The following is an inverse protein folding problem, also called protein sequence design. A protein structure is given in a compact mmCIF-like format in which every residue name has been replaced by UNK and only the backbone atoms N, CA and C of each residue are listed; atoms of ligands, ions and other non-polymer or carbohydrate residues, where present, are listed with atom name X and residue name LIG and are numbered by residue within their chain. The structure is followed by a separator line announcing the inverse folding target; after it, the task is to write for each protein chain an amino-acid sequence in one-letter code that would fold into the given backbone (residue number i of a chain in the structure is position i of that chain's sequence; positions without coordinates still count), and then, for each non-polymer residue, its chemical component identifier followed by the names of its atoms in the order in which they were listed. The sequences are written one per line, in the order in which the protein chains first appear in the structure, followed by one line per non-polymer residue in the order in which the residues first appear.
data_IF_988192843675
#
_entry.id   IF_988192843675
#
_cell.length_a   1.000
_cell.length_b   1.000
_cell.length_c   1.000
_cell.angle_alpha   90.00
_cell.angle_beta   90.00
_cell.angle_gamma   90.00
#
_symmetry.space_group_name_H-M   'P 1'
#
loop_
_entity.id
_entity.type
_entity.pdbx_description
1 polymer ?
#
# COMPACT_ATOMS: atom_id res chain seq x y z
N UNK A 1 43.93 16.57 3.00
CA UNK A 1 42.71 16.76 3.67
C UNK A 1 42.00 16.77 3.06
N UNK A 2 40.97 15.84 1.91
CA UNK A 2 39.77 15.61 1.40
C UNK A 2 39.03 15.89 1.90
N UNK A 3 38.24 16.39 2.40
CA UNK A 3 36.74 16.18 3.43
C UNK A 3 36.03 15.64 2.59
N UNK A 4 36.02 14.08 2.69
CA UNK A 4 34.37 13.40 1.81
C UNK A 4 33.28 13.72 2.57
N UNK A 5 32.43 14.83 1.33
CA UNK A 5 31.09 15.54 1.69
C UNK A 5 29.90 14.24 1.91
N UNK A 6 29.72 13.79 2.89
CA UNK A 6 29.29 12.79 3.92
C UNK A 6 27.52 13.33 3.71
N UNK A 7 26.63 13.87 2.74
CA UNK A 7 26.00 14.76 2.33
C UNK A 7 24.80 14.21 1.30
N UNK A 8 25.73 13.13 0.56
CA UNK A 8 25.19 12.70 -0.51
C UNK A 8 23.96 11.57 -0.54
N UNK A 9 22.80 12.40 -0.56
CA UNK A 9 21.22 11.64 -0.20
C UNK A 9 21.38 10.41 -1.68
N UNK A 10 21.37 9.06 -0.60
CA UNK A 10 20.91 7.85 -1.77
C UNK A 10 19.49 7.86 -2.04
N UNK A 11 19.50 7.79 -3.74
CA UNK A 11 17.93 7.58 -3.75
C UNK A 11 17.63 6.68 -3.73
N UNK A 12 16.30 6.01 -2.77
CA UNK A 12 16.46 3.77 -2.98
C UNK A 12 14.78 4.19 -4.03
N UNK A 13 15.20 3.71 -4.97
CA UNK A 13 14.42 2.59 -5.99
C UNK A 13 13.76 1.80 -5.64
N UNK A 14 12.18 1.49 -5.62
CA UNK A 14 11.61 -0.10 -5.09
C UNK A 14 11.12 -0.29 -6.13
N UNK A 15 10.69 -1.66 -6.82
CA UNK A 15 9.78 -2.03 -7.88
C UNK A 15 9.06 -2.96 -6.52
N UNK A 16 7.62 -2.97 -6.82
CA UNK A 16 6.61 -3.45 -6.18
C UNK A 16 5.72 -4.13 -7.58
N UNK A 17 5.40 -5.81 -7.02
CA UNK A 17 4.38 -6.15 -7.91
C UNK A 17 3.38 -6.03 -8.21
N UNK A 18 2.53 -5.32 -8.79
CA UNK A 18 0.88 -4.71 -8.54
C UNK A 18 -0.03 -6.49 -9.11
N UNK A 19 -1.04 -6.64 -8.28
CA UNK A 19 -2.23 -8.09 -9.12
C UNK A 19 -3.25 -7.24 -8.52
N UNK A 20 -4.38 -7.19 -9.93
CA UNK A 20 -5.27 -6.21 -10.01
C UNK A 20 -6.34 -7.65 -9.97
N UNK A 21 -7.42 -7.59 -9.11
CA UNK A 21 -8.64 -8.53 -9.27
C UNK A 21 -9.53 -7.51 -9.65
N UNK A 22 -10.59 -8.02 -10.70
CA UNK A 22 -11.81 -7.49 -11.28
C UNK A 22 -11.82 -6.41 -12.65
N UNK A 23 -10.80 -7.17 -13.31
CA UNK A 23 -10.81 -6.45 -14.30
C UNK A 23 -10.88 -7.71 -15.40
N UNK A 24 -11.78 -7.26 -16.01
CA UNK A 24 -12.63 -8.48 -17.06
C UNK A 24 -11.58 -8.65 -18.49
N UNK A 25 -10.81 -6.72 -19.21
CA UNK A 25 -10.57 -7.05 -20.35
C UNK A 25 -8.83 -6.59 -20.03
N UNK A 26 -8.19 -7.65 -20.55
CA UNK A 26 -7.04 -8.06 -20.63
C UNK A 26 -6.07 -6.74 -21.08
N UNK A 27 -6.79 -5.94 -21.97
CA UNK A 27 -6.00 -5.37 -22.46
C UNK A 27 -6.42 -3.97 -22.00
N UNK A 28 -6.97 -4.23 -21.02
CA UNK A 28 -7.52 -2.82 -20.18
C UNK A 28 -6.48 -1.82 -19.91
N UNK A 29 -4.59 -2.57 -19.27
CA UNK A 29 -3.94 -1.57 -19.12
C UNK A 29 -3.10 -0.97 -19.99
N UNK A 30 -3.07 -1.76 -21.60
CA UNK A 30 -2.60 -1.14 -22.56
C UNK A 30 -3.36 0.26 -22.94
N UNK A 31 -4.28 0.26 -23.07
CA UNK A 31 -5.15 1.56 -23.24
C UNK A 31 -5.22 2.53 -22.31
N UNK A 32 -4.99 1.93 -20.91
CA UNK A 32 -4.87 2.79 -20.09
C UNK A 32 -3.80 4.47 -20.26
N UNK A 33 -3.70 5.56 -20.41
CA UNK A 33 -3.48 6.42 -20.38
C UNK A 33 -2.43 6.60 -18.50
N UNK A 34 -1.25 7.08 -18.70
CA UNK A 34 -0.55 7.43 -17.32
C UNK A 34 -1.10 8.39 -16.72
N UNK A 35 -1.85 9.64 -16.82
CA UNK A 35 -2.09 10.29 -16.58
C UNK A 35 -4.00 10.03 -15.35
N UNK A 36 -4.24 8.70 -16.03
CA UNK A 36 -4.90 7.98 -15.32
C UNK A 36 -4.99 7.50 -13.95
N UNK A 37 -3.75 6.84 -13.92
CA UNK A 37 -3.63 6.20 -13.05
C UNK A 37 -2.88 7.29 -12.13
N UNK A 38 -3.89 7.08 -10.41
CA UNK A 38 -3.32 7.61 -9.03
C UNK A 38 -3.05 6.90 -8.26
N UNK A 39 -2.37 7.24 -6.83
CA UNK A 39 -2.40 5.93 -6.04
C UNK A 39 -2.46 7.29 -4.60
N UNK A 40 -3.37 6.40 -3.41
CA UNK A 40 -2.95 6.99 -2.39
C UNK A 40 -2.64 6.74 -0.89
N UNK A 41 -2.07 6.80 -0.31
CA UNK A 41 -1.66 6.30 0.75
C UNK A 41 -0.70 4.64 0.54
N UNK A 42 0.30 5.33 -0.26
CA UNK A 42 0.91 3.91 -0.60
C UNK A 42 1.65 2.84 0.79
N UNK A 43 2.30 3.83 1.15
CA UNK A 43 2.93 3.81 2.62
C UNK A 43 1.64 3.49 3.49
N UNK A 44 0.77 3.19 3.54
CA UNK A 44 -0.25 2.46 4.26
C UNK A 44 -0.06 1.06 4.18
N UNK A 45 -1.23 0.28 5.07
CA UNK A 45 -1.47 -1.11 5.04
C UNK A 45 -2.71 -1.49 3.66
N UNK A 46 -3.65 -0.57 3.80
CA UNK A 46 -4.05 0.07 2.69
C UNK A 46 -4.80 0.77 1.91
N UNK A 47 -3.72 1.16 0.73
CA UNK A 47 -3.61 2.25 -0.34
C UNK A 47 -4.32 2.04 -1.11
N UNK A 48 -5.14 3.09 -1.57
CA UNK A 48 -6.30 2.86 -3.15
C UNK A 48 -5.82 3.69 -4.21
N UNK A 49 -5.92 2.83 -4.98
CA UNK A 49 -5.83 2.90 -6.55
C UNK A 49 -6.74 3.56 -8.15
N UNK A 50 -6.49 4.56 -8.25
CA UNK A 50 -7.62 4.63 -9.17
C UNK A 50 -6.38 4.59 -10.67
N UNK A 51 -7.30 3.05 -11.72
CA UNK A 51 -6.97 3.56 -12.88
C UNK A 51 -8.11 3.32 -13.61
N UNK A 52 -8.19 4.51 -14.47
CA UNK A 52 -9.06 5.13 -15.34
C UNK A 52 -10.36 5.32 -14.71
N UNK A 53 -11.72 4.61 -14.59
CA UNK A 53 -13.00 4.66 -13.91
C UNK A 53 -12.55 3.40 -12.89
N UNK A 54 -11.63 3.10 -12.56
CA UNK A 54 -11.88 1.78 -11.99
C UNK A 54 -10.85 1.71 -10.66
N UNK A 55 -11.52 1.59 -9.41
CA UNK A 55 -11.32 2.17 -7.67
C UNK A 55 -10.94 0.82 -7.15
N UNK A 56 -9.22 0.16 -6.71
CA UNK A 56 -8.88 -0.58 -5.67
C UNK A 56 -8.45 -0.41 -4.50
N UNK A 57 -8.69 -1.00 -3.83
CA UNK A 57 -8.28 -1.23 -2.34
C UNK A 57 -7.33 -2.03 -2.15
N UNK A 58 -6.12 -1.95 -1.89
CA UNK A 58 -4.94 -2.99 -1.91
C UNK A 58 -4.74 -3.52 -0.46
N UNK A 59 -3.78 -4.07 -0.66
CA UNK A 59 -2.78 -4.24 1.14
C UNK A 59 -1.69 -5.24 0.24
N UNK A 60 -0.63 -4.69 1.27
CA UNK A 60 0.85 -5.02 0.94
C UNK A 60 1.20 -6.95 1.47
N UNK A 61 1.68 -7.64 0.64
CA UNK A 61 2.03 -9.15 0.56
C UNK A 61 3.53 -9.00 -0.20
N UNK A 62 4.19 -10.67 0.51
CA UNK A 62 5.37 -11.32 0.24
C UNK A 62 4.74 -12.71 -0.93
N UNK A 63 5.11 -12.21 -2.10
CA UNK A 63 4.70 -13.32 -2.66
C UNK A 63 5.93 -14.92 -1.98
N UNK A 64 4.76 -15.87 -2.60
CA UNK A 64 5.58 -17.01 -2.09
C UNK A 64 6.51 -17.41 -3.74
N UNK A 65 8.04 -16.75 -3.59
CA UNK A 65 8.68 -16.49 -4.41
C UNK A 65 9.71 -15.51 -5.11
N UNK A 66 10.17 -15.33 -5.89
CA UNK A 66 10.35 -13.88 -6.01
C UNK A 66 10.30 -13.56 -7.62
N UNK A 67 9.76 -12.65 -7.52
CA UNK A 67 10.09 -11.90 -9.34
C UNK A 67 10.75 -11.26 -9.88
N UNK A 68 11.21 -11.66 -11.11
CA UNK A 68 12.57 -11.41 -11.44
C UNK A 68 12.11 -10.32 -12.65
N UNK A 69 12.69 -9.02 -12.61
CA UNK A 69 12.01 -8.10 -13.90
C UNK A 69 13.52 -7.64 -14.62
N UNK A 70 13.14 -8.18 -16.20
CA UNK A 70 13.77 -7.47 -16.96
C UNK A 70 13.08 -6.35 -17.69
N UNK A 71 13.64 -5.14 -18.48
CA UNK A 71 13.54 -4.31 -19.36
C UNK A 71 14.11 -4.49 -20.34
N UNK A 72 13.21 -3.91 -21.77
CA UNK A 72 13.54 -4.39 -23.03
C UNK A 72 14.11 -3.22 -23.25
N UNK A 73 15.40 -3.78 -23.73
CA UNK A 73 16.56 -2.59 -24.51
C UNK A 73 16.29 -1.76 -25.64
N UNK A 74 16.24 -0.93 -25.96
CA UNK A 74 15.96 -0.20 -27.20
C UNK A 74 17.29 -0.50 -27.88
N UNK A 75 16.84 -1.44 -28.91
CA UNK A 75 18.12 -1.72 -30.18
C UNK A 75 18.11 -0.57 -30.58
N UNK A 76 19.31 0.16 -31.05
CA UNK A 76 19.76 1.05 -32.07
C UNK A 76 19.44 0.54 -33.56
N UNK A 77 18.59 0.37 -34.30
CA UNK A 77 18.47 -0.61 -35.76
C UNK A 77 19.72 -0.52 -36.31
N UNK A 78 20.62 -1.56 -36.29
CA UNK A 78 21.64 -2.01 -37.33
C UNK A 78 21.41 -3.21 -37.22
N UNK A 79 20.27 -3.03 -38.75
CA UNK A 79 20.15 -4.29 -39.60
C UNK A 79 20.07 -6.03 -38.95
N UNK A 80 19.30 -6.22 -39.30
CA UNK A 80 19.29 -7.83 -39.64
C UNK A 80 18.16 -8.95 -38.95
N UNK A 81 18.85 -9.10 -37.56
CA UNK A 81 18.45 -9.91 -36.12
C UNK A 81 17.76 -9.28 -35.20
N UNK A 82 16.73 -9.67 -35.31
CA UNK A 82 15.18 -9.68 -34.45
C UNK A 82 15.39 -10.55 -32.88
N UNK A 83 17.11 -9.67 -32.24
CA UNK A 83 17.03 -10.71 -31.19
C UNK A 83 16.67 -9.23 -30.43
N UNK A 84 15.52 -9.70 -29.45
CA UNK A 84 15.16 -8.51 -28.17
C UNK A 84 16.00 -8.56 -27.09
N UNK A 85 16.89 -7.46 -26.95
CA UNK A 85 17.75 -7.92 -25.69
C UNK A 85 16.85 -7.26 -24.26
N UNK A 86 17.11 -8.21 -23.30
CA UNK A 86 16.60 -7.77 -22.04
C UNK A 86 17.60 -7.28 -21.40
N UNK A 87 17.68 -6.58 -20.11
CA UNK A 87 18.02 -6.58 -19.31
C UNK A 87 17.99 -6.14 -17.71
N UNK A 88 18.65 -7.21 -17.25
CA UNK A 88 18.02 -7.38 -15.75
C UNK A 88 18.18 -6.24 -15.08
N UNK A 89 16.99 -5.77 -14.33
CA UNK A 89 16.64 -4.39 -13.70
C UNK A 89 16.72 -4.47 -11.83
N UNK A 90 15.36 -5.55 -11.61
CA UNK A 90 15.42 -5.98 -10.28
C UNK A 90 15.23 -7.41 -10.04
N UNK A 91 14.89 -7.73 -8.70
CA UNK A 91 13.77 -9.12 -8.27
C UNK A 91 13.20 -8.32 -6.94
N UNK A 92 12.32 -8.98 -6.63
CA UNK A 92 11.32 -8.46 -5.63
C UNK A 92 10.49 -9.63 -5.19
N UNK A 93 10.20 -10.05 -3.36
CA UNK A 93 8.83 -10.64 -3.62
C UNK A 93 7.88 -10.00 -3.07
N UNK A 94 8.34 -8.49 -3.04
CA UNK A 94 7.19 -7.69 -2.55
C UNK A 94 5.90 -7.77 -3.44
N UNK A 95 4.49 -7.78 -2.84
CA UNK A 95 3.64 -7.64 -4.36
C UNK A 95 2.66 -6.66 -3.14
N UNK A 96 2.02 -6.17 -4.41
CA UNK A 96 0.20 -5.08 -4.31
C UNK A 96 -0.70 -5.97 -4.32
N UNK A 97 -1.87 -6.54 -3.65
CA UNK A 97 -2.78 -7.20 -3.60
C UNK A 97 -3.49 -6.01 -4.32
N UNK A 98 -4.23 -6.02 -5.18
CA UNK A 98 -5.48 -5.11 -5.42
C UNK A 98 -6.74 -5.19 -5.98
N UNK A 99 -7.99 -5.18 -4.71
CA UNK A 99 -9.63 -5.52 -5.16
C UNK A 99 -10.16 -4.40 -6.05
N UNK A 100 -10.97 -5.06 -7.06
CA UNK A 100 -11.48 -3.49 -7.47
C UNK A 100 -12.76 -3.24 -6.12
N UNK A 101 -13.03 -1.85 -6.39
CA UNK A 101 -13.94 -1.43 -5.15
C UNK A 101 -15.21 -0.61 -5.98
N UNK A 102 -16.15 -0.64 -5.13
CA UNK A 102 -17.31 0.75 -5.93
C UNK A 102 -17.54 1.31 -4.59
N UNK A 103 -17.30 2.36 -4.94
CA UNK A 103 -17.83 3.88 -3.79
C UNK A 103 -18.89 4.08 -3.64
N UNK A 104 -19.94 4.38 -2.46
CA UNK A 104 -20.84 4.00 -1.92
C UNK A 104 -20.93 6.05 -1.82
N UNK A 105 -21.75 6.90 -2.12
CA UNK A 105 -21.99 8.03 -0.95
C UNK A 105 -21.79 7.75 0.61
N UNK A 106 -21.02 9.01 1.37
CA UNK A 106 -21.07 8.80 2.55
C UNK A 106 -22.31 9.54 3.39
N UNK A 107 -23.17 8.96 4.16
CA UNK A 107 -24.30 9.31 4.32
C UNK A 107 -23.88 10.30 5.76
N UNK A 108 -23.95 11.46 5.58
CA UNK A 108 -23.72 12.38 6.88
C UNK A 108 -24.54 12.35 8.30
N UNK A 109 -24.90 10.92 8.48
CA UNK A 109 -25.63 10.90 9.73
C UNK A 109 -24.87 10.20 10.93
N UNK A 110 -23.71 9.31 10.34
CA UNK A 110 -23.14 8.35 11.27
C UNK A 110 -21.82 8.83 12.01
N UNK A 111 -21.62 10.45 12.00
CA UNK A 111 -20.20 11.32 12.55
C UNK A 111 -20.43 11.55 14.02
N UNK A 112 -21.15 11.45 14.88
CA UNK A 112 -21.69 11.65 15.93
C UNK A 112 -21.15 10.99 17.20
N UNK A 113 -20.75 9.26 16.82
CA UNK A 113 -21.07 8.23 17.64
C UNK A 113 -19.73 7.63 18.05
N UNK A 114 -18.47 7.90 17.63
CA UNK A 114 -17.61 7.44 17.88
C UNK A 114 -16.33 8.58 18.27
N UNK A 115 -16.63 9.27 19.34
CA UNK A 115 -15.44 10.00 19.94
C UNK A 115 -16.48 10.78 21.42
N UNK A 116 -16.33 9.46 22.33
CA UNK A 116 -16.76 9.67 23.86
C UNK A 116 -17.19 7.83 24.27
N UNK A 117 -15.89 7.24 24.73
CA UNK A 117 -16.06 6.18 25.86
C UNK A 117 -15.58 6.32 26.82
N UNK A 118 -15.93 7.14 27.86
CA UNK A 118 -15.63 7.46 29.22
C UNK A 118 -14.79 6.99 29.99
N UNK A 119 -14.19 7.17 30.67
CA UNK A 119 -13.61 6.77 32.03
C UNK A 119 -14.58 6.36 33.13
N UNK A 120 -15.07 5.01 33.31
CA UNK A 120 -15.47 4.73 34.59
C UNK A 120 -15.11 4.64 35.89
N UNK A 121 -15.61 6.36 36.44
CA UNK A 121 -14.38 6.06 37.80
C UNK A 121 -15.95 5.70 38.58
N UNK A 122 -15.38 4.56 39.93
CA UNK A 122 -15.91 4.30 40.52
C UNK A 122 -16.16 4.85 41.89
N UNK A 123 -17.27 5.46 42.64
CA UNK A 123 -17.45 6.04 43.51
C UNK A 123 -17.34 5.34 44.82
N UNK A 124 -16.44 6.06 45.83
CA UNK A 124 -16.07 5.16 46.77
C UNK A 124 -17.37 5.53 47.86
N UNK A 125 -17.79 4.85 48.90
CA UNK A 125 -18.97 4.98 50.06
C UNK A 125 -18.20 4.38 51.32
N UNK A 126 -17.45 5.48 51.90
CA UNK A 126 -16.82 4.82 52.89
C UNK A 126 -17.73 5.63 54.54
N UNK A 127 -17.57 4.76 55.56
CA UNK A 127 -18.01 4.29 57.05
C UNK A 127 -19.08 4.34 57.65
N UNK A 128 -18.82 3.03 58.39
CA UNK A 128 -17.17 2.80 59.16
C UNK A 128 -17.92 1.86 60.63
N UNK A 129 -17.16 0.95 60.87
CA UNK A 129 -17.12 -0.02 62.73
C UNK A 129 -16.41 -1.01 62.47
N UNK A 130 -15.33 -0.70 63.42
CA UNK A 130 -14.22 -1.65 63.81
C UNK A 130 -14.35 -1.82 65.14
N UNK A 131 -13.77 -2.63 66.07
CA UNK A 131 -13.47 -4.70 66.30
C UNK A 131 -14.03 -4.67 67.15
N UNK A 132 -13.98 -6.42 67.16
CA UNK A 132 -13.90 -6.74 68.38
C UNK A 132 -13.80 -8.32 68.11
N UNK A 133 -12.45 -9.42 68.64
CA UNK A 133 -12.45 -10.44 68.70
C UNK A 133 -12.11 -10.74 70.37
N UNK A 134 -11.99 -12.14 70.43
CA UNK A 134 -12.42 -13.24 70.31
C UNK A 134 -13.09 -13.96 71.61
N UNK A 135 -13.66 -15.34 71.30
CA UNK A 135 -13.13 -16.81 72.35
C UNK A 135 -13.33 -18.17 71.55
#
# INVERSE_FOLDING_TARGET
MHAHNEDEWVEEEELVVVELSGIVDPDYLSKCRRSSLKVLGIETDEPVMQLGSYIFTGQHKSMLGTAVIFEKTENNQEQGSGNLKWKYKCHTDKKLNMQRAHLKPKNKTQEAATSSKETEVVPEAQNGQQPEAPT
#
